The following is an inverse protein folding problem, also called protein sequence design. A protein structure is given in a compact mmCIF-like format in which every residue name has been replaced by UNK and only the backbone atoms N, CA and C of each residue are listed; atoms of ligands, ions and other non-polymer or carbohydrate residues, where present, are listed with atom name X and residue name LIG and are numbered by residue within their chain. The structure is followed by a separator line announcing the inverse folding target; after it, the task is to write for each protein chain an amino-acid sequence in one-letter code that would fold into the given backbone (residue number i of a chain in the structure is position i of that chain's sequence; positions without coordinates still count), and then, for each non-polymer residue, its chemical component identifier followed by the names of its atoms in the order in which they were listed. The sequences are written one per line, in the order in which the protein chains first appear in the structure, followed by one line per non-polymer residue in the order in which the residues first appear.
data_IF_827393286991
#
_entry.id   IF_827393286991
#
_cell.length_a   1.000
_cell.length_b   1.000
_cell.length_c   1.000
_cell.angle_alpha   90.00
_cell.angle_beta   90.00
_cell.angle_gamma   90.00
#
_symmetry.space_group_name_H-M   'P 1'
#
loop_
_entity.id
_entity.type
_entity.pdbx_description
1 polymer ?
#
# COMPACT_ATOMS: atom_id res chain seq x y z
N UNK A 1 -51.91 -31.89 23.21
CA UNK A 1 -51.33 -31.16 24.87
C UNK A 1 -50.02 -31.71 24.63
N UNK A 2 -48.95 -31.23 23.23
CA UNK A 2 -47.61 -31.32 23.67
C UNK A 2 -47.03 -29.77 22.69
N UNK A 3 -47.95 -29.05 22.33
CA UNK A 3 -47.33 -28.04 21.93
C UNK A 3 -47.23 -27.04 23.17
N UNK A 4 -47.48 -26.64 23.99
CA UNK A 4 -47.49 -26.14 24.82
C UNK A 4 -46.39 -26.33 25.77
N UNK A 5 -45.83 -27.37 25.68
CA UNK A 5 -44.17 -27.92 26.21
C UNK A 5 -43.39 -27.32 25.66
N UNK A 6 -43.03 -27.28 24.34
CA UNK A 6 -42.22 -26.57 23.54
C UNK A 6 -42.00 -25.29 23.57
N UNK A 7 -43.02 -24.20 23.48
CA UNK A 7 -43.13 -22.79 23.27
C UNK A 7 -42.51 -22.62 24.94
N UNK A 8 -42.59 -23.05 25.96
CA UNK A 8 -41.84 -23.15 27.53
C UNK A 8 -40.52 -23.00 27.52
N UNK A 9 -39.87 -24.12 27.03
CA UNK A 9 -38.73 -24.60 27.09
C UNK A 9 -37.76 -23.64 25.88
N UNK A 10 -38.04 -23.31 24.78
CA UNK A 10 -38.10 -22.29 23.61
C UNK A 10 -37.93 -20.62 24.53
N UNK A 11 -38.62 -20.63 25.48
CA UNK A 11 -38.71 -19.36 25.98
C UNK A 11 -37.76 -19.24 27.06
N UNK A 12 -37.06 -20.44 27.96
CA UNK A 12 -36.73 -20.59 29.14
C UNK A 12 -34.97 -20.79 28.73
N UNK A 13 -34.71 -20.93 27.21
CA UNK A 13 -33.60 -21.04 26.45
C UNK A 13 -33.30 -19.54 26.29
N UNK A 14 -34.06 -18.30 25.63
CA UNK A 14 -33.71 -17.38 25.30
C UNK A 14 -34.22 -16.16 26.64
N UNK A 15 -34.28 -16.81 28.07
CA UNK A 15 -34.18 -15.63 29.15
C UNK A 15 -32.93 -16.43 29.88
N UNK A 16 -31.98 -16.56 29.51
CA UNK A 16 -30.37 -17.22 30.23
C UNK A 16 -29.82 -15.94 29.96
N UNK A 17 -29.91 -15.11 31.16
CA UNK A 17 -28.84 -13.99 30.84
C UNK A 17 -27.65 -14.35 31.17
N UNK A 18 -26.82 -14.64 29.76
CA UNK A 18 -25.26 -14.98 29.29
C UNK A 18 -24.65 -14.45 30.82
N UNK A 19 -23.58 -15.35 31.63
CA UNK A 19 -22.58 -14.99 32.47
C UNK A 19 -21.45 -13.97 32.05
N UNK A 20 -21.76 -13.33 30.69
CA UNK A 20 -20.80 -12.07 30.03
C UNK A 20 -21.38 -11.24 29.94
N UNK A 21 -22.80 -10.94 30.15
CA UNK A 21 -23.99 -9.78 30.32
C UNK A 21 -23.98 -9.36 31.61
N UNK A 22 -23.79 -10.05 32.56
CA UNK A 22 -24.02 -9.23 34.08
C UNK A 22 -22.92 -9.76 35.48
N UNK A 23 -21.73 -10.07 34.69
CA UNK A 23 -20.62 -10.31 35.61
C UNK A 23 -19.80 -9.03 36.75
N UNK A 24 -19.76 -9.71 37.89
CA UNK A 24 -19.23 -8.44 38.85
C UNK A 24 -17.83 -7.41 38.52
N UNK A 25 -17.45 -7.50 37.32
CA UNK A 25 -16.56 -6.69 36.24
C UNK A 25 -16.70 -6.37 34.96
N UNK A 26 -17.78 -6.41 34.03
CA UNK A 26 -18.37 -5.99 32.92
C UNK A 26 -18.70 -4.26 33.05
N UNK A 27 -18.80 -4.23 34.08
CA UNK A 27 -18.31 -2.72 34.66
C UNK A 27 -17.58 -1.74 35.27
N UNK A 28 -16.29 -3.17 35.43
CA UNK A 28 -15.51 -2.19 36.09
C UNK A 28 -14.15 -2.37 35.34
N UNK A 29 -14.43 -2.06 34.04
CA UNK A 29 -13.52 -2.27 33.12
C UNK A 29 -12.93 -0.79 33.20
N UNK A 30 -11.39 -0.14 33.40
CA UNK A 30 -10.61 0.53 33.48
C UNK A 30 -11.09 2.29 32.72
N UNK A 31 -10.95 2.98 33.25
CA UNK A 31 -11.92 4.53 32.35
C UNK A 31 -10.91 4.58 31.41
N UNK A 32 -9.48 3.73 30.91
CA UNK A 32 -8.69 3.85 29.82
C UNK A 32 -8.76 2.52 28.81
N UNK A 33 -9.71 2.15 29.18
CA UNK A 33 -10.01 0.62 28.27
C UNK A 33 -10.23 1.17 27.08
N UNK A 34 -11.06 2.18 26.29
CA UNK A 34 -11.29 2.10 24.62
C UNK A 34 -10.37 3.10 24.33
N UNK A 35 -9.12 3.19 25.40
CA UNK A 35 -7.32 3.67 24.59
C UNK A 35 -7.05 2.39 23.57
N UNK A 36 -7.15 1.41 24.47
CA UNK A 36 -6.32 0.15 23.42
C UNK A 36 -6.81 -0.35 21.93
N UNK A 37 -8.70 -0.40 21.90
CA UNK A 37 -8.77 -0.46 20.81
C UNK A 37 -8.79 0.25 19.47
N UNK A 38 -8.86 1.84 20.03
CA UNK A 38 -8.18 3.15 19.03
C UNK A 38 -6.89 3.37 18.59
N UNK A 39 -6.08 2.95 19.55
CA UNK A 39 -4.84 3.04 19.41
C UNK A 39 -4.33 2.30 18.53
N UNK A 40 -4.89 0.63 18.46
CA UNK A 40 -4.29 -0.30 17.96
C UNK A 40 -5.05 -0.24 16.66
N UNK A 41 -6.63 0.09 16.46
CA UNK A 41 -7.00 0.65 15.26
C UNK A 41 -5.81 1.80 14.25
N UNK A 42 -5.69 2.88 14.81
CA UNK A 42 -4.79 3.66 14.43
C UNK A 42 -3.47 3.05 13.87
N UNK A 43 -3.44 2.58 14.54
CA UNK A 43 -1.82 1.56 14.45
C UNK A 43 -1.99 1.00 13.02
N UNK A 44 -2.76 0.31 13.00
CA UNK A 44 -2.87 -0.15 11.38
C UNK A 44 -3.21 0.21 10.14
N UNK A 45 -4.30 1.17 10.72
CA UNK A 45 -4.09 2.36 9.34
C UNK A 45 -3.58 3.06 9.84
N UNK A 46 -2.33 3.46 10.37
CA UNK A 46 -1.31 4.20 9.95
C UNK A 46 0.21 3.33 9.09
N UNK A 47 -0.01 1.99 9.75
CA UNK A 47 0.67 0.72 8.80
C UNK A 47 0.44 0.44 7.63
N UNK A 48 -1.17 0.79 7.29
CA UNK A 48 -1.66 0.48 5.75
C UNK A 48 -1.30 1.61 5.18
N UNK A 49 -1.84 2.94 5.52
CA UNK A 49 -1.63 4.22 4.89
C UNK A 49 -0.64 3.81 4.32
N UNK A 50 1.31 3.98 5.47
CA UNK A 50 1.95 3.93 4.55
C UNK A 50 3.03 3.14 4.24
N UNK A 51 2.57 1.50 3.99
CA UNK A 51 2.74 0.67 3.24
C UNK A 51 2.33 0.85 1.60
N UNK A 52 0.70 1.46 1.63
CA UNK A 52 0.01 1.72 0.70
C UNK A 52 0.88 3.00 -0.61
N UNK A 53 1.60 4.01 0.28
CA UNK A 53 1.88 5.33 0.13
C UNK A 53 3.39 4.62 -0.39
N UNK A 54 4.37 3.71 0.59
CA UNK A 54 5.60 3.25 -0.19
C UNK A 54 5.31 2.89 -1.44
N UNK A 55 4.29 1.46 -1.06
CA UNK A 55 4.24 1.23 -2.80
C UNK A 55 4.09 1.97 -3.91
N UNK A 56 2.67 2.80 -3.71
CA UNK A 56 2.06 3.63 -4.60
C UNK A 56 3.25 4.51 -4.94
N UNK A 57 4.38 5.49 -3.84
CA UNK A 57 5.51 6.15 -4.01
C UNK A 57 6.74 5.38 -5.07
N UNK A 58 6.86 3.54 -4.74
CA UNK A 58 8.03 3.30 -5.22
C UNK A 58 7.24 2.76 -7.11
N UNK A 59 6.25 2.40 -7.16
CA UNK A 59 5.36 2.61 -8.68
C UNK A 59 5.96 4.00 -9.69
N UNK A 60 5.26 4.85 -8.38
CA UNK A 60 5.63 6.46 -9.68
C UNK A 60 6.59 6.48 -9.70
N UNK A 61 7.96 6.38 -8.84
CA UNK A 61 9.49 6.41 -9.45
C UNK A 61 9.89 5.08 -10.31
N UNK A 62 9.00 3.68 -10.17
CA UNK A 62 9.49 3.24 -11.57
C UNK A 62 8.92 3.75 -12.80
N UNK A 63 7.60 3.99 -12.59
CA UNK A 63 6.89 4.99 -13.46
C UNK A 63 8.21 6.09 -14.41
N UNK A 64 8.03 7.31 -13.53
CA UNK A 64 9.06 8.02 -14.05
C UNK A 64 10.73 7.71 -14.57
N UNK A 65 11.03 6.42 -14.18
CA UNK A 65 12.44 5.78 -14.45
C UNK A 65 11.93 4.79 -16.17
N UNK A 66 10.58 4.24 -16.12
CA UNK A 66 10.14 3.81 -17.23
C UNK A 66 10.07 4.74 -18.14
N UNK A 67 9.35 5.99 -18.23
CA UNK A 67 9.08 7.53 -18.59
C UNK A 67 10.30 7.77 -19.50
N UNK A 68 10.98 8.13 -18.39
CA UNK A 68 12.36 8.46 -19.19
C UNK A 68 13.42 7.34 -19.78
N UNK A 69 13.22 6.07 -19.88
CA UNK A 69 14.19 4.80 -20.78
C UNK A 69 12.97 5.25 -21.84
N UNK A 70 11.89 5.16 -22.28
CA UNK A 70 10.88 5.67 -23.43
C UNK A 70 10.83 6.57 -23.83
N UNK A 71 11.24 7.87 -23.46
CA UNK A 71 12.49 8.26 -24.04
C UNK A 71 12.84 8.67 -25.18
N UNK A 72 12.47 8.65 -26.38
CA UNK A 72 13.19 8.32 -27.56
C UNK A 72 14.65 9.02 -28.12
N UNK A 73 14.80 10.23 -27.09
CA UNK A 73 16.26 11.02 -27.32
C UNK A 73 16.85 9.71 -25.75
N UNK A 74 16.99 9.53 -24.85
CA UNK A 74 17.65 8.65 -24.12
C UNK A 74 18.00 7.18 -24.50
N UNK A 75 17.33 6.77 -25.12
CA UNK A 75 17.59 5.34 -26.46
C UNK A 75 18.55 6.02 -27.45
N UNK A 76 18.33 6.90 -27.80
CA UNK A 76 19.32 7.21 -29.38
C UNK A 76 21.25 7.33 -28.22
N UNK A 77 20.94 8.33 -27.08
CA UNK A 77 21.92 8.39 -26.43
C UNK A 77 22.55 6.97 -25.91
N UNK A 78 21.96 5.94 -25.20
CA UNK A 78 22.30 4.67 -25.00
C UNK A 78 23.01 4.11 -26.20
N UNK A 79 22.47 3.96 -27.32
CA UNK A 79 22.65 3.35 -28.96
C UNK A 79 24.37 3.34 -28.66
N UNK A 80 24.10 5.40 -29.05
CA UNK A 80 25.13 5.96 -29.22
C UNK A 80 26.99 5.79 -27.78
N UNK A 81 26.47 5.69 -26.94
CA UNK A 81 27.32 5.36 -26.06
C UNK A 81 27.61 3.83 -25.83
N UNK A 82 26.91 2.75 -26.35
CA UNK A 82 27.56 1.37 -26.79
C UNK A 82 28.39 1.26 -28.29
N UNK A 83 28.02 2.40 -28.95
CA UNK A 83 29.13 1.99 -30.25
C UNK A 83 29.71 3.22 -29.99
N UNK A 84 30.51 4.19 -29.66
CA UNK A 84 31.44 4.35 -29.17
C UNK A 84 32.28 3.96 -27.99
N UNK A 85 31.65 2.89 -26.82
CA UNK A 85 32.61 1.87 -26.15
C UNK A 85 33.03 0.78 -26.93
N UNK A 86 32.19 0.63 -27.96
CA UNK A 86 32.65 -0.41 -29.31
C UNK A 86 33.96 0.14 -30.08
N UNK A 87 34.37 1.40 -30.01
CA UNK A 87 35.54 1.99 -31.06
C UNK A 87 34.61 2.10 -32.48
N UNK A 88 33.55 2.38 -32.61
CA UNK A 88 32.63 1.99 -33.96
C UNK A 88 32.63 3.52 -34.39
N UNK A 89 31.96 4.52 -33.40
CA UNK A 89 32.06 5.78 -33.23
C UNK A 89 33.50 6.76 -32.99
N UNK A 90 33.87 7.77 -33.59
CA UNK A 90 35.04 8.81 -33.01
C UNK A 90 34.12 9.74 -32.15
N UNK A 91 35.55 9.88 -31.45
CA UNK A 91 35.05 11.33 -30.18
C UNK A 91 34.35 12.68 -30.80
N UNK A 92 35.03 13.17 -32.34
CA UNK A 92 34.72 14.36 -32.95
C UNK A 92 32.92 13.76 -33.59
N UNK A 93 32.52 13.07 -33.62
CA UNK A 93 31.52 12.47 -34.32
C UNK A 93 30.04 12.39 -33.78
N UNK A 94 30.45 11.79 -31.94
CA UNK A 94 29.64 12.06 -31.02
C UNK A 94 29.45 14.01 -30.61
N UNK A 95 30.43 14.52 -30.47
CA UNK A 95 30.19 15.70 -29.66
C UNK A 95 29.53 16.49 -31.17
N UNK A 96 29.49 16.56 -32.20
CA UNK A 96 28.63 16.90 -33.64
C UNK A 96 27.36 16.14 -33.34
N UNK A 97 26.99 14.63 -33.27
CA UNK A 97 25.45 14.27 -32.91
C UNK A 97 25.17 15.20 -31.44
N UNK A 98 25.40 15.17 -30.40
CA UNK A 98 25.55 15.20 -29.52
C UNK A 98 24.52 16.51 -29.30
N UNK A 99 25.58 17.68 -29.54
CA UNK A 99 25.29 18.94 -29.56
C UNK A 99 23.85 19.61 -30.75
N UNK A 100 23.91 18.69 -31.97
CA UNK A 100 22.54 18.86 -32.76
C UNK A 100 21.32 18.37 -32.21
N UNK A 101 21.58 17.26 -31.35
CA UNK A 101 20.34 16.62 -30.08
C UNK A 101 20.02 17.73 -29.18
N UNK A 102 20.96 18.46 -28.91
CA UNK A 102 20.62 18.97 -27.95
C UNK A 102 20.23 20.50 -28.00
N UNK A 103 20.51 21.06 -29.46
CA UNK A 103 20.28 22.54 -29.94
C UNK A 103 18.97 22.28 -30.41
N UNK A 104 18.06 21.02 -30.55
CA UNK A 104 17.18 20.76 -31.19
C UNK A 104 15.55 20.87 -30.38
N UNK A 105 15.97 20.89 -29.33
CA UNK A 105 15.02 20.73 -27.84
C UNK A 105 14.43 22.12 -27.56
#
# INVERSE_FOLDING_TARGET
MTMTTMTTLAAQAAAHPGPWNDGPGAHDAPAWWPVFPITFGLFWVAVAVTGFYLIRRRMAATAAATARASDPMARAQSLLAERFARGEIDEDEYHVRMSALRNGA
#
